data_IF_660684416482
#
_entry.id   IF_660684416482
#
_cell.length_a   1.000
_cell.length_b   1.000
_cell.length_c   1.000
_cell.angle_alpha   90.00
_cell.angle_beta   90.00
_cell.angle_gamma   90.00
#
_symmetry.space_group_name_H-M   'P 1'
#
loop_
_entity.id
_entity.type
_entity.pdbx_description
1 polymer ?
#
# COMPACT_ATOMS: atom_id res chain seq x y z
N UNK A 1 10.48 13.57 -14.71
CA UNK A 1 9.61 12.43 -14.28
C UNK A 1 9.56 13.09 -12.74
N UNK A 2 8.34 14.16 -12.18
CA UNK A 2 7.62 14.64 -11.24
C UNK A 2 7.18 13.44 -10.54
N UNK A 3 7.11 12.96 -9.56
CA UNK A 3 6.00 11.84 -9.09
C UNK A 3 5.10 12.40 -8.65
N UNK A 4 3.53 11.69 -9.33
CA UNK A 4 2.50 12.32 -8.27
C UNK A 4 2.37 12.54 -6.72
N UNK A 5 1.97 13.93 -6.17
CA UNK A 5 2.01 13.94 -5.16
C UNK A 5 1.09 12.53 -4.18
N UNK A 6 1.24 12.37 -3.07
CA UNK A 6 0.65 11.58 -1.73
C UNK A 6 -0.92 12.39 -1.72
N UNK A 7 -1.33 11.48 -1.74
CA UNK A 7 -2.92 12.11 -1.61
C UNK A 7 -2.94 12.17 -0.25
N UNK A 8 -2.47 13.69 0.28
CA UNK A 8 -3.19 14.02 1.68
C UNK A 8 -4.60 13.11 2.02
N UNK A 9 -6.23 13.58 1.52
CA UNK A 9 -7.05 13.25 2.28
C UNK A 9 -6.82 11.99 2.78
N UNK A 10 -6.39 10.97 2.07
CA UNK A 10 -5.84 9.73 2.33
C UNK A 10 -5.33 9.35 3.10
N UNK A 11 -4.14 9.70 3.11
CA UNK A 11 -2.67 9.97 4.36
C UNK A 11 -4.07 10.30 5.83
N UNK A 12 -4.29 11.60 5.75
CA UNK A 12 -5.53 12.11 7.50
C UNK A 12 -6.54 10.77 7.52
N UNK A 13 -6.88 10.31 6.71
CA UNK A 13 -8.17 9.09 7.05
C UNK A 13 -7.55 7.74 7.63
N UNK A 14 -6.47 7.42 7.06
CA UNK A 14 -5.64 6.29 7.01
C UNK A 14 -5.33 5.95 8.40
N UNK A 15 -5.45 6.72 9.37
CA UNK A 15 -5.10 6.11 10.81
C UNK A 15 -6.71 5.87 11.42
N UNK A 16 -7.64 6.52 10.70
CA UNK A 16 -8.97 6.83 11.59
C UNK A 16 -9.67 4.75 10.66
N UNK A 17 -9.28 4.90 9.40
CA UNK A 17 -9.49 4.10 8.79
C UNK A 17 -8.96 2.54 9.02
N UNK A 18 -7.96 2.51 9.63
CA UNK A 18 -7.38 1.60 10.24
C UNK A 18 -7.60 1.43 11.55
N UNK A 19 -7.91 2.32 12.08
CA UNK A 19 -8.16 1.75 13.67
C UNK A 19 -9.93 1.13 13.87
N UNK A 20 -10.50 1.47 12.71
CA UNK A 20 -11.96 1.20 12.87
C UNK A 20 -11.57 -0.52 11.87
N UNK A 21 -11.67 -0.46 10.58
CA UNK A 21 -11.16 -1.75 10.18
C UNK A 21 -10.85 -3.18 11.62
N UNK A 22 -9.46 -2.63 12.04
CA UNK A 22 -9.32 -3.43 13.32
C UNK A 22 -10.82 -3.76 14.25
N UNK A 23 -10.99 -2.56 14.59
CA UNK A 23 -11.89 -2.80 15.76
C UNK A 23 -12.91 -3.53 15.50
N UNK A 24 -13.48 -3.62 13.87
CA UNK A 24 -14.60 -4.41 13.40
C UNK A 24 -14.09 -6.13 12.92
N UNK A 25 -12.57 -6.05 13.30
CA UNK A 25 -12.14 -7.18 12.26
C UNK A 25 -12.08 -7.45 10.96
N UNK A 26 -12.30 -6.53 10.75
CA UNK A 26 -12.22 -6.05 8.89
C UNK A 26 -10.76 -6.40 8.26
N UNK A 27 -9.69 -5.87 8.81
CA UNK A 27 -8.37 -5.31 8.76
C UNK A 27 -7.67 -6.40 7.45
N UNK A 28 -8.14 -6.44 6.43
CA UNK A 28 -7.02 -7.48 5.53
C UNK A 28 -5.69 -8.18 6.00
N UNK A 29 -5.56 -9.46 5.93
CA UNK A 29 -4.03 -10.07 6.20
C UNK A 29 -2.82 -9.60 5.95
N UNK A 30 -2.22 -9.10 6.57
CA UNK A 30 -0.66 -8.44 5.90
C UNK A 30 -0.01 -9.55 5.18
N UNK A 31 -0.53 -10.70 4.65
CA UNK A 31 0.14 -11.56 3.80
C UNK A 31 -0.28 -11.12 2.72
N UNK A 32 0.94 -11.11 1.77
CA UNK A 32 1.31 -11.60 0.10
C UNK A 32 0.45 -11.72 -0.10
N UNK A 33 0.04 -12.95 -0.18
CA UNK A 33 -0.76 -13.72 -0.75
C UNK A 33 -2.51 -13.13 -0.65
N UNK A 34 -2.53 -12.40 0.34
CA UNK A 34 -3.95 -12.18 0.18
C UNK A 34 -4.09 -10.72 -0.11
N UNK A 35 -3.33 -9.51 -0.12
CA UNK A 35 -2.97 -8.96 -0.09
C UNK A 35 -3.14 -9.28 -1.80
N UNK A 36 -2.01 -9.80 -2.60
CA UNK A 36 -2.55 -10.19 -4.27
C UNK A 36 -4.02 -10.24 -4.64
N UNK A 37 -5.07 -11.23 -3.67
CA UNK A 37 -5.98 -12.19 -4.34
C UNK A 37 -6.78 -10.91 -3.97
N UNK A 38 -6.97 -9.92 -3.03
CA UNK A 38 -7.87 -8.74 -2.86
C UNK A 38 -7.68 -7.49 -4.23
N UNK A 39 -6.35 -7.80 -4.51
CA UNK A 39 -6.03 -6.78 -5.84
C UNK A 39 -6.22 -7.07 -7.16
N UNK A 40 -6.48 -8.42 -7.16
CA UNK A 40 -7.22 -9.21 -8.26
C UNK A 40 -8.72 -9.15 -8.28
N UNK A 41 -9.24 -8.75 -7.14
CA UNK A 41 -10.62 -8.80 -7.14
C UNK A 41 -11.32 -7.51 -6.90
N UNK A 42 -10.69 -6.47 -6.46
CA UNK A 42 -10.68 -5.18 -6.72
C UNK A 42 -10.62 -4.57 -7.94
N UNK A 43 -11.74 -4.13 -8.67
CA UNK A 43 -10.95 -2.95 -10.06
C UNK A 43 -10.71 -1.64 -9.32
N UNK A 44 -10.92 -1.05 -8.38
CA UNK A 44 -10.70 0.27 -8.29
C UNK A 44 -9.71 0.62 -6.56
N UNK A 45 -8.65 0.11 -7.46
CA UNK A 45 -7.51 0.02 -6.40
C UNK A 45 -6.69 1.30 -6.46
N UNK A 46 -6.52 2.41 -5.46
CA UNK A 46 -5.63 3.45 -5.01
C UNK A 46 -4.42 3.20 -4.56
N UNK A 47 -3.48 2.81 -5.50
CA UNK A 47 -2.03 2.68 -5.20
C UNK A 47 -1.57 3.84 -4.81
N UNK A 48 -1.89 4.66 -2.99
CA UNK A 48 -1.33 5.60 -2.54
C UNK A 48 0.10 5.00 -1.90
N UNK A 49 1.41 5.30 -2.50
CA UNK A 49 2.28 5.32 -2.88
C UNK A 49 3.14 4.14 -3.87
N UNK A 50 3.73 4.64 -4.60
CA UNK A 50 4.67 4.02 -5.53
C UNK A 50 5.59 3.10 -4.59
N UNK A 51 5.35 1.87 -4.14
CA UNK A 51 6.36 1.06 -4.10
C UNK A 51 7.10 1.05 -5.08
N UNK A 52 8.70 1.13 -4.56
CA UNK A 52 9.39 1.15 -5.54
C UNK A 52 10.01 -0.32 -5.92
N UNK A 53 10.16 -0.84 -7.21
CA UNK A 53 11.63 -1.90 -7.33
C UNK A 53 12.60 -0.96 -6.31
N UNK A 54 12.73 -1.55 -5.86
CA UNK A 54 14.21 -1.45 -4.54
C UNK A 54 15.39 -1.34 -5.82
N UNK A 55 15.06 -0.52 -6.22
CA UNK A 55 17.10 -0.01 -6.86
C UNK A 55 17.69 0.27 -5.61
N UNK A 56 17.92 -0.53 -4.78
CA UNK A 56 19.43 -0.88 -4.27
C UNK A 56 20.32 -0.72 -4.71
N UNK A 57 21.47 0.34 -4.87
CA UNK A 57 22.82 -0.11 -6.07
C UNK A 57 23.12 -1.41 -6.04
N UNK A 58 22.86 -2.15 -6.41
CA UNK A 58 23.99 -3.17 -6.70
C UNK A 58 25.47 -2.85 -6.38
N UNK A 59 26.01 -3.63 -5.30
CA UNK A 59 27.29 -3.04 -4.77
C UNK A 59 27.70 -4.08 -5.71
N UNK A 60 28.89 -3.62 -6.68
CA UNK A 60 29.60 -4.44 -7.31
C UNK A 60 29.93 -5.70 -6.55
N UNK A 61 29.96 -6.44 -6.82
CA UNK A 61 30.61 -7.54 -6.16
C UNK A 61 31.94 -7.39 -6.25
N UNK A 62 32.58 -6.75 -4.85
CA UNK A 62 34.44 -6.63 -5.03
C UNK A 62 34.95 -7.63 -4.10
#
# INVERSE_FOLDING_TARGET
MSQPPCNERVHRLSGILCRTLKTLGKLPDRNHSGVKYLTEQCKDILLDGTERPVERPQDEDR
#
